data_IF_140109904347
#
_entry.id   IF_140109904347
#
_cell.length_a   1.000
_cell.length_b   1.000
_cell.length_c   1.000
_cell.angle_alpha   90.00
_cell.angle_beta   90.00
_cell.angle_gamma   90.00
#
_symmetry.space_group_name_H-M   'P 1'
#
loop_
_entity.id
_entity.type
_entity.pdbx_description
1 polymer ?
#
# COMPACT_ATOMS: atom_id res chain seq x y z
N UNK A 1 21.29 -15.32 -3.56
CA UNK A 1 22.14 -14.32 -4.41
C UNK A 1 22.56 -13.25 -3.30
N UNK A 2 24.02 -13.07 -3.76
CA UNK A 2 24.53 -11.79 -2.86
C UNK A 2 24.03 -10.25 -3.43
N UNK A 3 23.28 -10.35 -3.29
CA UNK A 3 22.22 -8.60 -4.08
C UNK A 3 20.61 -8.70 -3.48
N UNK A 4 20.96 -7.35 -3.14
CA UNK A 4 19.45 -6.58 -3.76
C UNK A 4 19.00 -6.73 -4.82
N UNK A 5 17.96 -7.66 -5.46
CA UNK A 5 17.26 -7.92 -6.55
C UNK A 5 15.95 -6.53 -6.75
N UNK A 6 15.84 -6.32 -5.91
CA UNK A 6 14.22 -4.95 -5.94
C UNK A 6 14.62 -4.09 -4.45
N UNK A 7 14.39 -2.60 -5.04
CA UNK A 7 14.43 -1.43 -3.99
C UNK A 7 13.62 -1.37 -3.04
N UNK A 8 13.90 -1.24 -1.46
CA UNK A 8 12.86 -1.09 -0.56
C UNK A 8 12.08 0.51 -1.50
N UNK A 9 11.04 0.54 -1.49
CA UNK A 9 9.87 1.84 -1.58
C UNK A 9 9.98 2.73 -1.14
N UNK A 10 10.39 3.76 -0.56
CA UNK A 10 10.13 4.91 -0.08
C UNK A 10 9.47 5.90 -0.56
N UNK A 11 8.41 7.17 0.28
CA UNK A 11 7.88 8.12 -0.36
C UNK A 11 8.68 9.33 0.89
N UNK A 12 8.54 10.40 0.21
CA UNK A 12 8.86 11.80 0.81
C UNK A 12 8.47 12.74 0.29
N UNK A 13 8.31 14.04 1.34
CA UNK A 13 7.15 15.75 1.17
C UNK A 13 7.81 16.00 -0.19
N UNK A 14 7.06 16.62 -1.05
CA UNK A 14 7.99 17.05 -1.99
C UNK A 14 8.62 18.10 -1.51
N UNK A 15 9.55 18.35 -3.16
CA UNK A 15 10.54 19.16 -2.55
C UNK A 15 11.11 19.31 -4.50
N UNK A 16 10.40 20.72 -4.97
CA UNK A 16 10.27 21.13 -5.82
C UNK A 16 12.15 21.22 -6.48
N UNK A 17 13.06 21.41 -6.09
CA UNK A 17 14.42 21.34 -6.22
C UNK A 17 14.48 19.81 -7.17
N UNK A 18 14.20 18.70 -6.28
CA UNK A 18 13.97 17.22 -6.54
C UNK A 18 13.23 17.35 -7.85
N UNK A 19 11.88 17.30 -7.61
CA UNK A 19 10.98 17.33 -8.86
C UNK A 19 11.57 18.45 -10.26
N UNK A 20 11.86 19.87 -10.21
CA UNK A 20 12.49 19.98 -11.15
C UNK A 20 13.79 19.21 -11.79
N UNK A 21 14.52 18.43 -11.27
CA UNK A 21 15.50 17.64 -11.47
C UNK A 21 15.05 16.44 -12.08
N UNK A 22 13.99 15.93 -11.47
CA UNK A 22 13.46 14.27 -12.32
C UNK A 22 12.76 14.72 -13.56
N UNK A 23 11.98 16.02 -13.83
CA UNK A 23 11.76 16.96 -14.77
C UNK A 23 12.45 16.86 -15.64
N UNK A 24 13.93 17.70 -15.69
CA UNK A 24 15.20 17.76 -16.34
C UNK A 24 15.86 16.76 -17.06
N UNK A 25 15.48 15.62 -16.11
CA UNK A 25 16.21 14.36 -16.60
C UNK A 25 15.03 13.82 -17.57
N UNK A 26 13.73 13.44 -17.29
CA UNK A 26 12.62 13.15 -18.03
C UNK A 26 12.33 13.56 -19.29
N UNK A 27 12.85 14.95 -19.61
CA UNK A 27 12.84 15.40 -20.77
C UNK A 27 13.94 14.73 -21.61
N UNK A 28 14.93 14.25 -21.08
CA UNK A 28 15.99 13.93 -22.20
C UNK A 28 15.76 12.45 -22.60
N UNK A 29 17.10 11.71 -23.44
CA UNK A 29 16.29 9.83 -24.04
C UNK A 29 16.85 9.19 -22.82
N UNK A 30 15.90 8.45 -22.63
CA UNK A 30 15.94 7.34 -21.27
C UNK A 30 17.48 6.66 -21.91
N UNK A 31 18.02 5.83 -21.11
CA UNK A 31 19.17 4.60 -21.10
C UNK A 31 18.54 3.46 -22.09
N UNK A 32 16.84 3.06 -20.77
CA UNK A 32 16.19 2.06 -21.42
C UNK A 32 14.80 2.32 -21.31
N UNK A 33 14.05 2.01 -22.69
CA UNK A 33 12.54 2.04 -22.96
C UNK A 33 12.23 0.84 -23.20
N UNK A 34 11.15 0.44 -22.21
CA UNK A 34 10.76 -0.82 -23.01
C UNK A 34 9.12 -1.29 -22.53
N UNK A 35 8.10 -2.08 -23.13
CA UNK A 35 7.04 -2.07 -22.87
C UNK A 35 7.39 -3.59 -22.03
N UNK A 36 6.87 -3.68 -21.11
CA UNK A 36 6.83 -5.26 -21.04
C UNK A 36 6.00 -6.02 -21.07
N UNK A 37 6.12 -7.26 -21.42
CA UNK A 37 5.41 -7.67 -22.66
C UNK A 37 4.13 -8.93 -21.26
N UNK A 38 3.94 -8.88 -20.33
CA UNK A 38 2.89 -9.42 -19.88
C UNK A 38 2.09 -8.67 -19.19
N UNK A 39 2.31 -7.16 -18.78
CA UNK A 39 1.13 -6.17 -18.45
C UNK A 39 1.08 -5.20 -19.01
N UNK A 40 1.91 -4.81 -19.91
CA UNK A 40 1.77 -3.62 -20.83
C UNK A 40 2.50 -2.61 -20.37
N UNK A 41 3.31 -2.69 -19.15
CA UNK A 41 3.41 -1.03 -18.68
C UNK A 41 4.74 -0.58 -19.29
N UNK A 42 5.00 0.23 -19.97
CA UNK A 42 6.11 1.26 -20.49
C UNK A 42 7.11 1.35 -18.98
N UNK A 43 8.22 1.15 -18.97
CA UNK A 43 9.04 1.63 -18.56
C UNK A 43 10.39 2.31 -18.99
N UNK A 44 10.66 3.32 -18.08
CA UNK A 44 12.04 4.26 -19.08
C UNK A 44 12.62 4.69 -17.55
N UNK A 45 14.09 4.07 -17.67
CA UNK A 45 15.24 4.48 -16.97
C UNK A 45 16.01 5.78 -17.43
N UNK A 46 16.80 6.37 -16.60
CA UNK A 46 17.35 7.70 -16.88
C UNK A 46 19.06 7.36 -15.73
N UNK A 47 20.14 7.40 -16.20
CA UNK A 47 21.13 7.63 -15.37
C UNK A 47 21.31 9.47 -15.23
N UNK A 48 21.65 9.49 -14.03
CA UNK A 48 21.95 10.52 -13.23
C UNK A 48 23.73 10.50 -13.24
N UNK A 49 24.42 11.01 -13.78
CA UNK A 49 25.57 11.35 -13.95
C UNK A 49 26.17 12.72 -13.50
N UNK A 50 25.95 13.64 -13.78
CA UNK A 50 26.42 14.92 -13.68
C UNK A 50 26.63 14.95 -11.97
N UNK A 51 27.93 15.34 -11.41
CA UNK A 51 28.15 15.69 -10.31
C UNK A 51 27.81 16.38 -9.56
N UNK A 52 27.04 17.41 -9.97
CA UNK A 52 26.29 18.69 -9.57
C UNK A 52 24.86 18.47 -9.16
N UNK A 53 24.35 17.50 -10.12
CA UNK A 53 23.07 17.04 -9.97
C UNK A 53 23.06 15.85 -8.17
N UNK A 54 24.23 15.35 -9.22
CA UNK A 54 23.69 13.91 -7.47
C UNK A 54 23.88 14.51 -6.65
N UNK A 55 25.36 15.67 -6.18
CA UNK A 55 25.43 16.39 -5.07
C UNK A 55 24.39 17.65 -4.81
N UNK A 56 23.25 17.84 -5.58
CA UNK A 56 22.14 18.27 -5.24
C UNK A 56 21.53 17.54 -4.76
N UNK A 57 20.74 16.26 -5.54
CA UNK A 57 20.02 15.11 -4.67
C UNK A 57 20.18 14.35 -3.18
N UNK A 58 21.37 14.86 -3.25
CA UNK A 58 22.43 14.35 -1.58
C UNK A 58 22.12 15.39 -1.03
N UNK A 59 22.05 16.53 -0.66
CA UNK A 59 22.38 17.78 -0.08
C UNK A 59 20.31 17.92 0.12
N UNK A 60 19.37 17.94 -0.64
CA UNK A 60 18.20 17.77 -0.56
C UNK A 60 17.98 16.78 0.36
N UNK A 61 18.40 15.68 -0.07
CA UNK A 61 17.79 14.20 0.87
C UNK A 61 19.05 14.56 2.34
N UNK A 62 19.27 15.42 2.96
CA UNK A 62 20.14 15.38 3.87
C UNK A 62 19.29 16.43 4.75
N UNK A 63 18.61 17.46 3.87
CA UNK A 63 17.83 18.12 4.78
C UNK A 63 16.20 17.04 5.29
N UNK A 64 16.12 16.30 5.30
CA UNK A 64 15.15 15.34 5.23
C UNK A 64 15.03 14.61 6.42
N UNK A 65 14.40 14.99 7.49
CA UNK A 65 14.51 14.37 8.59
C UNK A 65 13.83 12.95 8.33
N UNK A 66 13.00 12.63 7.84
CA UNK A 66 12.65 11.22 7.54
C UNK A 66 12.28 10.66 6.27
N UNK A 67 12.63 9.60 5.77
CA UNK A 67 11.99 9.30 4.82
C UNK A 67 10.80 7.93 5.27
N UNK A 68 9.48 7.56 3.98
CA UNK A 68 8.78 6.78 4.50
C UNK A 68 8.73 5.73 3.98
N UNK A 69 8.53 4.61 4.84
CA UNK A 69 8.55 3.09 3.84
C UNK A 69 6.79 3.09 3.22
N UNK A 70 7.01 3.19 2.11
CA UNK A 70 5.53 2.96 1.43
C UNK A 70 5.79 1.29 1.31
N UNK A 71 6.86 0.28 0.85
CA UNK A 71 6.83 -0.84 0.36
C UNK A 71 7.83 -1.34 1.13
N UNK A 72 8.19 -2.74 1.17
CA UNK A 72 9.60 -3.31 1.73
C UNK A 72 10.03 -3.25 3.08
N UNK A 73 8.91 -3.17 3.87
CA UNK A 73 9.52 -3.42 5.61
C UNK A 73 9.94 -4.53 5.87
N UNK A 74 9.55 -5.92 5.52
CA UNK A 74 10.39 -7.13 5.26
C UNK A 74 11.51 -6.34 4.80
N UNK A 75 11.76 -6.47 3.38
CA UNK A 75 12.83 -5.62 2.30
C UNK A 75 14.27 -5.51 3.60
N UNK A 76 13.65 -4.46 4.03
CA UNK A 76 14.86 -3.46 4.33
C UNK A 76 15.30 -4.21 6.02
N UNK A 77 14.45 -4.51 6.88
CA UNK A 77 14.63 -5.41 7.91
C UNK A 77 15.46 -7.09 7.75
N UNK A 78 15.27 -7.59 6.45
CA UNK A 78 16.18 -8.39 5.92
C UNK A 78 17.48 -8.28 5.29
N UNK A 79 17.36 -6.76 4.51
CA UNK A 79 19.04 -6.33 4.45
C UNK A 79 19.77 -5.86 5.29
N UNK A 80 19.16 -5.10 6.31
CA UNK A 80 20.32 -5.15 7.69
C UNK A 80 20.93 -5.89 8.43
N UNK A 81 19.76 -7.63 8.30
CA UNK A 81 20.18 -8.47 9.27
C UNK A 81 21.38 -9.30 8.51
N UNK A 82 21.46 -8.93 7.08
CA UNK A 82 22.57 -9.51 6.15
C UNK A 82 23.55 -8.71 5.92
N UNK A 83 23.49 -7.74 6.34
CA UNK A 83 24.32 -6.53 6.37
C UNK A 83 25.16 -6.98 7.88
N UNK A 84 24.33 -6.89 9.04
CA UNK A 84 25.21 -7.21 9.87
C UNK A 84 25.70 -8.72 10.29
N UNK A 85 25.06 -9.88 9.19
CA UNK A 85 26.09 -10.99 9.31
C UNK A 85 27.18 -10.89 8.40
N UNK A 86 27.10 -10.29 6.81
CA UNK A 86 28.77 -9.52 6.47
C UNK A 86 29.52 -8.96 7.49
N UNK A 87 29.50 -7.73 8.37
CA UNK A 87 30.36 -7.15 8.92
C UNK A 87 30.77 -7.91 9.61
N UNK A 88 30.46 -9.18 10.11
CA UNK A 88 31.33 -10.31 11.90
C UNK A 88 31.66 -10.93 10.91
N UNK A 89 31.49 -11.37 9.45
CA UNK A 89 32.31 -12.74 8.47
C UNK A 89 33.68 -11.79 7.86
N UNK A 90 33.49 -10.09 7.70
CA UNK A 90 34.74 -9.24 7.43
C UNK A 90 35.34 -8.71 8.38
N UNK A 91 36.74 -9.13 8.71
CA UNK A 91 37.99 -8.56 9.16
C UNK A 91 38.17 -7.13 9.46
N UNK A 92 38.11 -6.89 7.85
CA UNK A 92 38.13 -5.37 7.08
C UNK A 92 37.66 -4.65 7.10
N UNK A 93 36.35 -4.43 8.21
CA UNK A 93 35.12 -4.18 8.30
C UNK A 93 35.31 -2.71 8.37
N UNK A 94 34.86 -1.64 7.28
CA UNK A 94 35.08 -0.12 7.28
C UNK A 94 33.50 0.53 7.87
N UNK A 95 32.50 -0.19 7.60
CA UNK A 95 31.29 0.72 7.86
C UNK A 95 30.59 1.24 6.65
N UNK A 96 31.57 1.37 5.12
CA UNK A 96 30.92 1.58 3.98
C UNK A 96 30.72 0.73 3.19
N UNK A 97 30.67 -0.57 3.22
CA UNK A 97 30.78 -1.69 2.28
C UNK A 97 29.12 -1.52 1.78
N UNK A 98 29.07 -1.98 0.49
CA UNK A 98 27.62 -2.07 0.01
C UNK A 98 26.97 -3.21 0.42
N UNK A 99 27.40 -4.10 1.39
CA UNK A 99 26.47 -4.89 2.41
C UNK A 99 25.75 -4.25 3.62
N UNK A 100 25.99 -2.76 4.46
CA UNK A 100 25.69 -2.19 5.07
C UNK A 100 24.57 -1.02 4.00
N UNK A 101 24.40 -0.97 3.24
CA UNK A 101 23.48 -0.67 2.52
C UNK A 101 22.56 -1.08 1.66
N UNK A 102 20.90 -0.75 1.77
CA UNK A 102 20.28 -1.65 0.56
C UNK A 102 19.89 -0.61 -0.83
N UNK A 103 19.10 -1.07 -1.82
CA UNK A 103 18.73 -0.52 -2.68
C UNK A 103 17.51 0.45 -2.48
N UNK A 104 17.15 1.56 -2.39
CA UNK A 104 16.42 2.73 -2.36
C UNK A 104 15.93 3.49 -3.77
N UNK A 105 13.95 3.10 -3.51
CA UNK A 105 13.84 4.20 -4.44
C UNK A 105 12.51 5.04 -3.98
N UNK A 106 12.67 6.22 -4.33
CA UNK A 106 12.17 7.21 -3.32
C UNK A 106 11.18 8.30 -4.66
N UNK A 107 9.75 8.48 -4.04
CA UNK A 107 9.11 9.03 -4.68
C UNK A 107 8.36 9.93 -3.75
N UNK A 108 8.29 11.09 -4.60
CA UNK A 108 7.78 12.68 -3.87
C UNK A 108 6.12 12.39 -3.79
N UNK A 109 5.64 12.91 -2.89
CA UNK A 109 4.38 12.59 -2.30
C UNK A 109 3.38 12.55 -2.96
N UNK A 110 3.47 13.63 -3.72
CA UNK A 110 2.65 13.78 -4.93
C UNK A 110 2.37 13.03 -6.41
N UNK A 111 3.33 12.06 -6.32
CA UNK A 111 3.66 11.39 -7.20
C UNK A 111 3.28 10.19 -7.04
N UNK A 112 2.78 9.68 -5.74
CA UNK A 112 2.08 8.48 -5.23
C UNK A 112 0.42 8.45 -5.70
N UNK A 113 0.13 7.19 -5.75
CA UNK A 113 -1.57 7.18 -5.99
C UNK A 113 -1.36 6.04 -4.88
N UNK A 114 -2.20 6.41 -3.99
CA UNK A 114 -2.63 4.89 -3.29
C UNK A 114 -3.84 4.77 -3.27
N UNK A 115 -3.97 3.64 -4.31
CA UNK A 115 -5.51 2.56 -4.23
C UNK A 115 -5.83 2.05 -3.02
N UNK A 116 -7.28 1.83 -3.21
CA UNK A 116 -8.04 0.99 -2.80
C UNK A 116 -7.37 -0.72 -2.25
N UNK A 117 -7.40 -1.18 -0.93
CA UNK A 117 -7.44 -2.17 -1.10
C UNK A 117 -8.65 -3.29 -0.58
N UNK A 118 -9.50 -3.52 -1.29
CA UNK A 118 -10.70 -4.39 -1.20
C UNK A 118 -10.02 -5.71 -0.55
N UNK A 119 -11.79 -6.18 0.36
CA UNK A 119 -11.33 -7.36 0.64
C UNK A 119 -12.85 -8.13 0.13
N UNK A 120 -12.53 -9.45 -0.11
CA UNK A 120 -13.37 -10.42 -0.23
C UNK A 120 -13.60 -11.75 0.85
N UNK A 121 -14.56 -12.17 1.08
CA UNK A 121 -14.21 -12.70 2.28
C UNK A 121 -16.11 -13.76 2.08
N UNK A 122 -15.23 -15.59 2.19
CA UNK A 122 -16.29 -16.57 1.74
C UNK A 122 -17.22 -17.27 2.02
N UNK A 123 -17.55 -16.46 3.19
CA UNK A 123 -18.43 -16.72 4.40
C UNK A 123 -19.02 -15.33 5.24
N UNK A 124 -20.45 -15.88 5.80
CA UNK A 124 -20.72 -14.88 6.86
C UNK A 124 -21.17 -15.10 8.55
N UNK A 125 -19.82 -16.62 8.20
CA UNK A 125 -19.81 -16.73 9.75
C UNK A 125 -21.04 -17.79 10.13
N UNK A 126 -21.63 -18.19 9.42
CA UNK A 126 -22.95 -18.70 9.84
C UNK A 126 -24.64 -17.70 9.97
N UNK A 127 -24.14 -16.69 9.98
CA UNK A 127 -25.04 -15.70 9.33
C UNK A 127 -25.90 -15.93 7.99
N UNK A 128 -27.25 -15.32 7.80
CA UNK A 128 -28.05 -15.29 6.54
C UNK A 128 -27.75 -13.77 6.37
N UNK A 129 -27.94 -13.35 4.94
CA UNK A 129 -27.98 -12.32 4.65
C UNK A 129 -28.67 -11.03 5.36
N UNK A 130 -30.02 -11.33 5.63
CA UNK A 130 -30.91 -10.54 6.32
C UNK A 130 -30.04 -10.56 7.49
N UNK A 131 -29.16 -11.34 8.71
CA UNK A 131 -29.22 -11.07 9.74
C UNK A 131 -27.76 -10.41 9.53
N UNK A 132 -27.32 -10.93 8.66
CA UNK A 132 -25.73 -9.74 8.63
C UNK A 132 -25.75 -8.47 8.03
N UNK A 133 -26.76 -8.08 7.24
CA UNK A 133 -27.18 -6.31 7.50
C UNK A 133 -27.64 -6.19 8.72
N UNK A 134 -28.59 -7.10 9.10
CA UNK A 134 -28.83 -6.53 10.53
C UNK A 134 -27.47 -6.34 11.41
N UNK A 135 -27.12 -6.86 11.74
CA UNK A 135 -25.42 -6.65 12.53
C UNK A 135 -24.81 -5.64 12.09
N UNK A 136 -24.50 -5.35 10.39
CA UNK A 136 -24.21 -4.34 10.06
C UNK A 136 -24.96 -2.91 10.41
N UNK A 137 -26.21 -3.11 10.66
CA UNK A 137 -26.76 -2.12 10.93
C UNK A 137 -26.46 -0.90 12.46
N UNK A 138 -25.75 -2.02 13.55
CA UNK A 138 -25.71 -1.56 14.79
C UNK A 138 -24.54 -0.83 14.66
N UNK A 139 -23.62 -0.57 13.83
CA UNK A 139 -22.37 0.02 13.69
C UNK A 139 -22.67 1.00 12.32
N UNK A 140 -23.26 0.56 11.37
CA UNK A 140 -23.24 1.75 10.05
C UNK A 140 -24.69 1.68 9.36
N UNK A 141 -25.25 2.62 9.02
CA UNK A 141 -25.63 3.15 8.18
C UNK A 141 -25.93 2.50 7.19
N UNK A 142 -27.14 1.96 6.60
CA UNK A 142 -26.94 0.68 6.01
C UNK A 142 -27.87 1.37 4.78
N UNK A 143 -27.64 1.50 3.73
CA UNK A 143 -28.69 1.69 1.92
C UNK A 143 -28.24 0.89 1.30
N UNK A 144 -29.35 0.00 0.31
CA UNK A 144 -29.73 -0.64 -0.62
C UNK A 144 -28.83 0.42 -1.93
N UNK A 145 -28.20 0.00 -2.71
CA UNK A 145 -27.77 1.19 -3.44
C UNK A 145 -28.12 0.60 -5.36
N UNK A 146 -28.96 -0.85 -5.39
CA UNK A 146 -29.49 -1.51 -5.77
C UNK A 146 -28.32 -2.27 -6.94
N UNK A 147 -28.28 -2.61 -8.57
CA UNK A 147 -27.54 -3.73 -8.92
C UNK A 147 -26.06 -2.89 -9.40
N UNK A 148 -26.01 -1.63 -9.41
CA UNK A 148 -24.96 -0.68 -9.98
C UNK A 148 -23.89 -0.61 -9.85
N UNK A 149 -22.59 -0.67 -10.06
CA UNK A 149 -21.47 -0.46 -9.16
C UNK A 149 -21.57 0.92 -8.59
N UNK A 150 -21.14 0.55 -6.69
CA UNK A 150 -21.30 1.86 -6.19
C UNK A 150 -19.71 1.92 -5.55
N UNK A 151 -19.30 3.28 -5.55
CA UNK A 151 -18.01 3.49 -5.46
C UNK A 151 -18.05 3.72 -4.14
N UNK A 152 -17.55 4.06 -2.61
CA UNK A 152 -17.13 5.21 -1.50
C UNK A 152 -16.85 6.22 -2.11
N UNK A 153 -17.56 7.39 -1.76
CA UNK A 153 -17.28 8.55 -1.96
C UNK A 153 -16.35 9.35 -1.07
N UNK A 154 -16.69 9.30 0.28
CA UNK A 154 -15.73 10.00 1.14
C UNK A 154 -15.36 8.74 2.16
N UNK A 155 -14.08 9.12 2.88
CA UNK A 155 -13.90 8.37 4.49
C UNK A 155 -15.15 7.85 5.30
N UNK A 156 -14.87 7.38 5.54
CA UNK A 156 -16.19 6.37 6.84
C UNK A 156 -17.05 6.14 5.84
N UNK A 157 -17.37 5.73 4.49
CA UNK A 157 -18.60 4.90 3.86
C UNK A 157 -17.46 4.28 3.05
N UNK A 158 -18.45 2.72 2.88
CA UNK A 158 -17.61 1.22 2.34
C UNK A 158 -18.89 1.34 1.39
N UNK A 159 -18.38 0.20 0.34
CA UNK A 159 -19.40 -0.33 -0.23
C UNK A 159 -19.42 -1.74 -0.01
N UNK A 160 -20.32 -2.35 0.23
CA UNK A 160 -20.61 -3.85 0.24
C UNK A 160 -21.10 -4.51 -0.75
N UNK A 161 -20.73 -5.50 -1.54
CA UNK A 161 -21.54 -6.37 -2.34
C UNK A 161 -21.61 -7.38 -1.98
N UNK A 162 -23.25 -7.54 -2.16
CA UNK A 162 -23.52 -9.21 -1.66
C UNK A 162 -24.76 -9.60 -2.35
N UNK A 163 -24.75 -11.00 -2.59
CA UNK A 163 -26.23 -11.84 -3.80
C UNK A 163 -26.79 -10.69 -4.35
N UNK A 164 -26.10 -9.85 -5.91
CA UNK A 164 -26.22 -9.55 -6.92
C UNK A 164 -26.26 -7.56 -6.18
N UNK A 165 -25.83 -7.43 -5.34
CA UNK A 165 -26.99 -5.86 -5.10
C UNK A 165 -25.59 -5.49 -3.80
N UNK A 166 -25.37 -3.96 -4.28
CA UNK A 166 -24.62 -3.29 -3.78
C UNK A 166 -25.02 -2.14 -3.05
N UNK A 167 -24.30 -2.10 -1.67
CA UNK A 167 -25.15 -1.52 -0.36
C UNK A 167 -23.97 -0.71 -0.06
N UNK A 168 -24.19 1.01 0.67
CA UNK A 168 -23.34 1.55 0.96
C UNK A 168 -23.35 1.75 2.83
N UNK A 169 -22.31 1.82 3.00
CA UNK A 169 -22.02 1.24 4.88
C UNK A 169 -21.37 2.91 5.15
N UNK A 170 -22.20 3.71 5.65
CA UNK A 170 -21.43 4.88 6.50
C UNK A 170 -21.48 4.07 7.59
N UNK A 171 -20.25 4.52 8.60
CA UNK A 171 -20.11 4.61 9.73
C UNK A 171 -20.67 5.12 10.66
N UNK A 172 -21.17 4.83 11.96
CA UNK A 172 -21.57 6.19 12.84
C UNK A 172 -20.52 6.55 13.73
N UNK A 173 -20.16 8.04 14.05
CA UNK A 173 -19.92 8.33 14.66
C UNK A 173 -18.84 8.06 16.22
N UNK A 174 -19.95 7.44 16.70
CA UNK A 174 -19.19 6.57 17.95
C UNK A 174 -18.66 5.36 17.80
N UNK A 175 -18.03 5.32 16.57
CA UNK A 175 -17.73 3.46 16.54
C UNK A 175 -16.56 3.68 15.83
N UNK A 176 -15.89 4.98 15.91
CA UNK A 176 -14.40 5.44 15.62
C UNK A 176 -13.38 6.54 16.77
N UNK A 177 -12.34 6.57 16.73
CA UNK A 177 -12.00 7.36 17.89
C UNK A 177 -11.23 8.80 16.45
N UNK A 178 -12.07 9.72 16.12
CA UNK A 178 -11.15 10.45 15.05
C UNK A 178 -9.87 11.11 15.55
N UNK A 179 -9.61 11.15 16.84
CA UNK A 179 -8.14 11.99 17.21
C UNK A 179 -7.40 10.86 17.35
N UNK A 180 -7.43 9.14 16.99
CA UNK A 180 -6.44 8.26 16.83
C UNK A 180 -6.13 8.10 15.58
N UNK A 181 -5.23 8.06 15.13
CA UNK A 181 -4.59 8.03 13.43
C UNK A 181 -5.16 6.57 12.83
N UNK A 182 -5.44 5.94 13.71
CA UNK A 182 -5.38 4.36 13.33
C UNK A 182 -6.77 4.22 13.15
N UNK A 183 -6.79 4.21 14.20
CA UNK A 183 -8.51 4.09 14.71
C UNK A 183 -9.92 4.69 13.61
N UNK A 184 -9.35 5.98 13.28
CA UNK A 184 -9.99 6.84 12.20
C UNK A 184 -9.99 6.23 11.04
N UNK A 185 -8.73 5.02 10.38
CA UNK A 185 -9.31 4.41 9.00
C UNK A 185 -9.93 3.57 8.77
N UNK A 186 -10.87 3.53 7.57
CA UNK A 186 -11.42 2.64 7.52
C UNK A 186 -11.24 1.15 7.53
N UNK A 187 -9.95 0.92 7.03
CA UNK A 187 -9.41 -0.52 7.40
C UNK A 187 -9.02 -0.86 8.59
N UNK A 188 -8.92 -0.32 9.89
CA UNK A 188 -9.36 -0.38 10.73
C UNK A 188 -10.47 -0.47 11.24
N UNK A 189 -11.03 0.03 11.02
CA UNK A 189 -12.90 0.00 11.18
C UNK A 189 -13.93 -1.57 10.77
N UNK A 190 -13.36 -1.38 9.56
CA UNK A 190 -13.83 -2.58 8.84
C UNK A 190 -13.58 -3.87 9.51
N UNK A 191 -11.68 -3.99 10.05
CA UNK A 191 -11.55 -5.17 10.75
C UNK A 191 -12.09 -5.21 11.95
N UNK A 192 -12.11 -4.34 12.84
CA UNK A 192 -12.87 -4.47 14.30
C UNK A 192 -14.57 -5.01 14.49
N UNK A 193 -14.81 -3.95 13.75
CA UNK A 193 -16.63 -3.71 13.01
C UNK A 193 -17.31 -4.74 12.45
N UNK A 194 -16.76 -5.28 11.20
CA UNK A 194 -17.20 -6.42 10.45
C UNK A 194 -16.70 -7.39 10.50
N UNK A 195 -15.11 -7.40 10.56
CA UNK A 195 -14.19 -8.94 9.96
C UNK A 195 -14.05 -9.96 11.50
N UNK A 196 -14.07 -8.87 12.52
CA UNK A 196 -13.90 -9.33 13.73
C UNK A 196 -15.21 -9.77 14.53
N UNK A 197 -15.61 -8.74 14.90
CA UNK A 197 -16.98 -8.13 15.74
C UNK A 197 -18.24 -9.25 15.18
N UNK A 198 -18.14 -9.11 13.64
CA UNK A 198 -19.83 -10.10 12.82
C UNK A 198 -18.99 -11.52 12.24
N UNK A 199 -18.04 -11.30 11.76
CA UNK A 199 -17.63 -12.34 10.86
C UNK A 199 -16.36 -13.58 11.70
N UNK A 200 -15.93 -12.93 12.92
CA UNK A 200 -14.83 -13.62 13.46
C UNK A 200 -13.23 -14.01 13.27
N UNK A 201 -13.28 -12.94 12.17
CA UNK A 201 -11.72 -13.35 11.28
C UNK A 201 -10.93 -12.05 12.52
N UNK A 202 -10.41 -12.73 13.12
CA UNK A 202 -9.36 -12.22 13.87
C UNK A 202 -7.69 -11.71 13.33
N UNK A 203 -7.16 -12.54 12.62
CA UNK A 203 -5.64 -13.26 12.12
C UNK A 203 -5.73 -12.80 10.43
N UNK A 204 -5.92 -11.57 9.49
CA UNK A 204 -5.59 -11.22 8.12
C UNK A 204 -4.78 -12.29 7.82
N UNK A 205 -3.73 -12.57 8.29
CA UNK A 205 -2.58 -13.20 7.70
C UNK A 205 -2.95 -14.25 7.71
N UNK A 206 -3.83 -15.52 8.39
CA UNK A 206 -3.75 -16.55 8.23
C UNK A 206 -5.04 -17.04 8.05
N UNK A 207 -6.18 -16.32 7.94
CA UNK A 207 -7.62 -16.86 8.05
C UNK A 207 -7.62 -16.93 6.78
N UNK A 208 -8.40 -17.92 6.08
CA UNK A 208 -8.68 -18.21 4.82
C UNK A 208 -9.99 -17.55 4.04
N UNK A 209 -10.88 -17.34 5.20
CA UNK A 209 -12.10 -16.91 4.81
C UNK A 209 -12.20 -15.56 4.32
N UNK A 210 -10.49 -14.78 3.54
CA UNK A 210 -10.32 -13.63 3.87
C UNK A 210 -8.92 -13.44 2.54
N UNK A 211 -9.70 -12.73 1.46
CA UNK A 211 -8.35 -11.78 0.35
C UNK A 211 -9.16 -10.86 -0.01
N UNK A 212 -7.94 -10.39 -0.42
CA UNK A 212 -7.39 -8.91 -0.82
C UNK A 212 -7.67 -8.87 -2.15
N UNK A 213 -8.33 -7.35 -2.90
CA UNK A 213 -8.30 -7.24 -4.04
C UNK A 213 -7.89 -6.28 -3.78
N UNK A 214 -6.13 -5.66 -5.28
CA UNK A 214 -6.13 -4.45 -5.09
C UNK A 214 -6.50 -3.42 -6.01
N UNK A 215 -6.77 -2.26 -5.49
CA UNK A 215 -7.84 -1.27 -6.57
C UNK A 215 -7.43 -1.41 -7.63
N UNK A 216 -6.38 -1.49 -8.43
CA UNK A 216 -6.44 -1.14 -10.06
C UNK A 216 -7.54 -2.61 -11.15
N UNK A 217 -8.06 -3.57 -10.02
CA UNK A 217 -9.24 -4.48 -10.37
C UNK A 217 -10.25 -4.30 -10.15
N UNK A 218 -10.58 -3.02 -9.53
CA UNK A 218 -11.73 -2.13 -9.01
C UNK A 218 -12.86 -2.87 -8.55
N UNK A 219 -14.07 -2.23 -8.57
CA UNK A 219 -15.31 -2.91 -8.15
C UNK A 219 -15.45 -4.14 -9.10
N UNK A 220 -15.57 -4.20 -10.57
CA UNK A 220 -15.62 -5.51 -11.38
C UNK A 220 -15.01 -6.44 -10.96
N UNK A 221 -14.21 -6.21 -10.63
CA UNK A 221 -13.46 -7.66 -9.98
C UNK A 221 -13.93 -8.29 -8.00
N UNK A 222 -14.40 -7.46 -7.68
CA UNK A 222 -15.31 -7.70 -6.31
C UNK A 222 -16.47 -8.26 -6.67
N UNK A 223 -16.82 -7.55 -7.65
CA UNK A 223 -18.48 -8.45 -8.32
C UNK A 223 -17.93 -9.93 -8.92
N UNK A 224 -17.19 -9.60 -10.02
CA UNK A 224 -17.19 -11.58 -10.78
C UNK A 224 -16.50 -12.53 -9.58
N UNK A 225 -16.01 -11.58 -8.20
CA UNK A 225 -15.14 -13.12 -7.41
C UNK A 225 -16.65 -13.29 -6.59
N UNK A 226 -17.65 -12.62 -5.89
CA UNK A 226 -18.48 -12.71 -5.48
C UNK A 226 -19.69 -13.97 -6.20
N UNK A 227 -20.02 -13.20 -7.14
CA UNK A 227 -21.28 -13.64 -8.81
C UNK A 227 -20.55 -15.11 -9.22
N UNK A 228 -19.43 -15.07 -9.38
CA UNK A 228 -18.62 -17.17 -9.46
C UNK A 228 -19.05 -17.85 -8.08
N UNK A 229 -19.60 -16.91 -7.05
CA UNK A 229 -19.12 -17.98 -5.85
C UNK A 229 -18.00 -18.83 -5.36
N UNK A 230 -17.17 -18.05 -5.51
CA UNK A 230 -16.01 -17.50 -4.83
C UNK A 230 -15.81 -17.51 -3.42
N UNK A 231 -16.57 -16.05 -3.30
CA UNK A 231 -16.81 -14.92 -2.49
C UNK A 231 -18.38 -14.61 -2.07
N UNK A 232 -18.58 -14.88 -0.83
CA UNK A 232 -20.04 -14.78 -0.30
C UNK A 232 -20.17 -12.95 -0.42
N UNK A 233 -18.92 -12.28 0.03
CA UNK A 233 -19.21 -10.83 0.11
C UNK A 233 -17.88 -10.28 -0.63
N UNK A 234 -17.96 -9.46 -0.85
CA UNK A 234 -16.95 -8.12 -1.31
C UNK A 234 -16.85 -7.02 -0.57
N UNK A 235 -16.07 -6.23 0.38
CA UNK A 235 -15.97 -4.72 0.75
C UNK A 235 -15.17 -4.13 -0.17
N UNK A 236 -15.43 -2.95 -0.56
CA UNK A 236 -14.90 -2.02 -1.36
C UNK A 236 -14.70 -0.34 -0.12
N UNK A 237 -13.20 0.00 0.42
CA UNK A 237 -13.19 0.97 0.99
C UNK A 237 -12.46 1.80 0.79
N UNK A 238 -12.64 3.31 1.41
CA UNK A 238 -12.10 4.57 0.94
C UNK A 238 -10.69 4.45 1.21
N UNK A 239 -9.62 4.91 0.22
CA UNK A 239 -8.27 4.56 0.22
C UNK A 239 -8.20 5.95 1.28
N UNK A 240 -6.47 5.07 1.95
CA UNK A 240 -6.05 6.19 2.90
C UNK A 240 -5.15 7.32 1.68
N UNK A 241 -5.03 8.18 2.35
CA UNK A 241 -4.72 9.48 1.76
C UNK A 241 -2.90 9.39 1.92
N UNK A 242 -1.80 10.04 1.51
CA UNK A 242 -0.22 10.13 1.67
C UNK A 242 -0.11 11.05 3.42
N UNK A 243 -0.87 11.92 3.35
CA UNK A 243 -0.68 12.51 4.59
C UNK A 243 -1.37 11.77 6.08
N UNK A 244 -2.57 10.80 6.07
CA UNK A 244 -2.37 9.94 6.74
C UNK A 244 -1.40 8.87 7.35
N UNK A 245 -0.58 8.28 6.10
CA UNK A 245 0.17 7.22 6.28
C UNK A 245 1.66 8.25 6.78
N UNK A 246 1.85 9.38 6.42
CA UNK A 246 2.17 10.34 6.70
C UNK A 246 2.73 10.70 8.70
N UNK A 247 1.80 11.07 8.76
CA UNK A 247 0.94 11.70 10.37
C UNK A 247 0.92 10.30 10.67
N UNK A 248 0.62 9.16 10.21
CA UNK A 248 0.67 7.81 11.03
C UNK A 248 2.84 7.30 11.46
N UNK A 249 3.26 7.65 10.72
CA UNK A 249 4.55 7.10 11.01
C UNK A 249 5.41 8.29 12.04
N UNK A 250 5.26 9.54 11.54
CA UNK A 250 5.51 10.65 12.60
C UNK A 250 5.54 10.42 14.23
N UNK A 251 4.35 9.75 14.40
CA UNK A 251 3.75 9.47 15.69
C UNK A 251 4.45 8.33 16.20
N UNK A 252 5.48 7.60 15.83
CA UNK A 252 6.02 6.30 15.98
C UNK A 252 5.04 5.01 15.82
N UNK A 253 3.87 5.16 14.87
CA UNK A 253 2.46 4.55 14.84
C UNK A 253 3.18 3.60 13.78
N UNK A 254 2.31 2.48 13.54
CA UNK A 254 2.64 1.33 12.28
C UNK A 254 1.63 1.84 11.85
N UNK A 255 1.40 1.19 10.33
CA UNK A 255 0.08 1.31 9.16
C UNK A 255 -0.53 -0.13 10.05
N UNK A 256 -1.66 -0.35 9.63
CA UNK A 256 -2.48 -1.57 9.88
C UNK A 256 -1.89 -2.21 8.52
N UNK A 257 -1.71 -4.10 8.94
CA UNK A 257 -1.38 -4.74 7.81
C UNK A 257 -2.18 -4.77 6.75
N UNK A 258 -2.11 -4.92 5.23
CA UNK A 258 -2.93 -4.58 4.14
C UNK A 258 -3.92 -3.50 4.40
N UNK A 259 -3.37 -2.55 4.38
CA UNK A 259 -4.52 -0.75 4.71
C UNK A 259 -3.67 -0.43 2.96
N UNK A 260 -2.77 -0.33 2.52
CA UNK A 260 -2.44 0.46 1.09
C UNK A 260 -2.14 -0.52 0.13
N UNK A 261 -2.58 0.10 -1.13
CA UNK A 261 -1.69 -0.66 -2.87
C UNK A 261 -1.19 0.90 -3.14
N UNK A 262 -0.10 1.10 -3.11
CA UNK A 262 0.65 1.92 -4.07
C UNK A 262 1.22 1.58 -5.48
N UNK A 263 0.78 3.00 -6.47
CA UNK A 263 0.87 2.71 -7.08
C UNK A 263 1.89 3.94 -7.75
N UNK A 264 3.06 4.46 -8.74
CA UNK A 264 3.51 3.11 -9.30
C UNK A 264 3.86 1.79 -8.76
N UNK A 265 3.58 0.59 -9.38
CA UNK A 265 4.68 -0.48 -9.06
C UNK A 265 5.77 -0.51 -9.80
N UNK A 266 7.29 -1.24 -9.10
CA UNK A 266 8.07 -1.34 -9.82
C UNK A 266 8.18 -2.15 -9.92
N UNK A 267 8.91 -2.76 -11.10
CA UNK A 267 9.35 -3.81 -11.48
C UNK A 267 10.93 -4.64 -10.72
N UNK A 268 10.33 -5.84 -10.33
CA UNK A 268 11.61 -6.42 -9.70
C UNK A 268 12.94 -6.68 -10.87
N UNK A 269 14.28 -6.65 -10.34
CA UNK A 269 15.43 -6.82 -11.52
C UNK A 269 16.13 -5.94 -12.36
N UNK A 270 15.39 -4.80 -12.48
CA UNK A 270 16.03 -3.60 -13.14
C UNK A 270 16.93 -3.42 -13.15
N UNK A 271 16.91 -3.38 -11.54
CA UNK A 271 18.25 -2.68 -11.09
C UNK A 271 18.39 -3.79 -10.01
N UNK A 272 20.13 -4.20 -10.20
CA UNK A 272 20.55 -5.15 -8.92
C UNK A 272 21.68 -4.65 -8.41
N UNK A 273 21.58 -4.60 -7.01
CA UNK A 273 22.59 -4.13 -6.31
C UNK A 273 23.56 -5.18 -5.68
N UNK A 274 24.85 -5.25 -5.97
CA UNK A 274 25.97 -6.57 -5.88
C UNK A 274 25.63 -5.77 -4.76
N UNK A 275 26.61 -7.09 -3.40
CA UNK A 275 26.84 -6.65 -1.84
C UNK A 275 28.13 -6.73 -2.09
N UNK A 276 28.99 -6.97 -2.63
CA UNK A 276 30.61 -7.39 -2.68
C UNK A 276 31.07 -6.51 -3.68
#
# INVERSE_FOLDING_TARGET
NNANIEPVFFAYPDNSTLLNLIDKYAHTTPEYDFIAPIDGFRHQFWCVSDDNDIKTVTEEFAKMPSLYIADGHHRSAAAALVGAEKAKQNPLHRGDEEYNYFMAVCFPASQLTILDYNRVITDLNGLTDEAFLQALSQNFIVADKGEAEYRPQKLHEFSLYMSGKWYSLTAKDNTYNSNDPIDVLDVSISSRLILDQILGIKDLRRDKRIDFVGGLRGLTELKRRVDSGEMKIALALYPVTMKQIMDIADKGKIMPPKATWFEPKLRSGLVIHKLD
#
